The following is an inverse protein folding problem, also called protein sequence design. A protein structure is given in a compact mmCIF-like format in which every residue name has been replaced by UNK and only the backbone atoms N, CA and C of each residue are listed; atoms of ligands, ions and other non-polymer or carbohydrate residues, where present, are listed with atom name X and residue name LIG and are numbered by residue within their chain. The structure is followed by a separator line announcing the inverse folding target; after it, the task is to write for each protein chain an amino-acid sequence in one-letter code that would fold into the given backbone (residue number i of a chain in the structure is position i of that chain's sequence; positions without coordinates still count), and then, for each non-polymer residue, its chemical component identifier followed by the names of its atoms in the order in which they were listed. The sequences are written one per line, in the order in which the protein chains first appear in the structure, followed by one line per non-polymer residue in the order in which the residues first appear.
data_IF_919423318067
#
_entry.id   IF_919423318067
#
_cell.length_a   1.000
_cell.length_b   1.000
_cell.length_c   1.000
_cell.angle_alpha   90.00
_cell.angle_beta   90.00
_cell.angle_gamma   90.00
#
_symmetry.space_group_name_H-M   'P 1'
#
loop_
_entity.id
_entity.type
_entity.pdbx_description
1 polymer ?
#
# COMPACT_ATOMS: atom_id res chain seq x y z
N UNK A 1 -1.31 -3.89 -9.29
CA UNK A 1 -1.30 -4.75 -8.04
C UNK A 1 -2.60 -5.63 -8.54
N UNK A 2 -3.08 -6.65 -8.36
CA UNK A 2 -4.30 -7.40 -8.06
C UNK A 2 -4.50 -7.68 -6.85
N UNK A 3 -5.57 -7.00 -6.14
CA UNK A 3 -6.35 -7.10 -4.49
C UNK A 3 -7.31 -8.08 -5.03
N UNK A 4 -7.43 -8.57 -3.65
CA UNK A 4 -8.86 -8.89 -3.52
C UNK A 4 -9.41 -7.90 -2.03
N UNK A 5 -10.14 -7.09 -2.86
CA UNK A 5 -11.30 -6.40 -2.07
C UNK A 5 -12.08 -7.02 -0.78
N UNK A 6 -11.85 -7.25 0.45
CA UNK A 6 -12.67 -7.97 1.38
C UNK A 6 -14.08 -7.31 1.64
N UNK A 7 -13.77 -5.75 2.23
CA UNK A 7 -14.89 -5.09 2.38
C UNK A 7 -14.06 -3.53 2.34
N UNK A 8 -15.44 -2.47 2.30
CA UNK A 8 -15.23 -1.39 2.25
C UNK A 8 -15.63 -1.09 3.99
N UNK A 9 -14.96 -0.06 4.19
CA UNK A 9 -15.34 0.60 5.89
C UNK A 9 -15.90 1.88 5.77
N UNK A 10 -16.78 2.38 6.28
CA UNK A 10 -17.65 3.82 5.45
C UNK A 10 -16.44 4.57 6.53
N UNK A 11 -16.19 5.62 6.46
CA UNK A 11 -15.57 6.44 7.24
C UNK A 11 -16.29 8.40 6.77
N UNK A 12 -16.59 8.65 7.73
CA UNK A 12 -17.17 10.25 8.11
C UNK A 12 -17.03 11.47 8.86
N UNK A 13 -15.86 12.26 8.19
CA UNK A 13 -16.33 12.30 6.59
C UNK A 13 -15.06 11.88 5.83
N UNK A 14 -15.38 11.47 4.65
CA UNK A 14 -14.57 11.27 3.19
C UNK A 14 -14.47 9.74 2.83
N UNK A 15 -13.34 9.50 1.76
CA UNK A 15 -14.20 8.05 1.88
C UNK A 15 -13.69 6.93 2.30
N UNK A 16 -13.91 5.61 2.03
CA UNK A 16 -14.28 4.50 2.99
C UNK A 16 -12.61 4.06 2.77
N UNK A 17 -12.51 3.18 3.77
CA UNK A 17 -11.18 2.26 3.99
C UNK A 17 -11.54 1.03 3.50
N UNK A 18 -10.43 0.63 2.72
CA UNK A 18 -10.71 -0.90 2.25
C UNK A 18 -9.82 -1.91 3.13
N UNK A 19 -10.30 -2.93 3.28
CA UNK A 19 -9.98 -4.01 3.76
C UNK A 19 -9.54 -4.95 2.59
N UNK A 20 -7.96 -5.09 1.99
CA UNK A 20 -8.02 -6.31 0.93
C UNK A 20 -6.71 -7.07 1.17
N UNK A 21 -6.97 -7.94 0.21
CA UNK A 21 -6.19 -8.77 0.60
C UNK A 21 -5.09 -8.95 -0.85
N UNK A 22 -3.63 -8.54 -0.59
CA UNK A 22 -2.72 -8.53 -1.88
C UNK A 22 -2.36 -9.70 -1.68
N UNK A 23 -1.21 -9.92 -2.94
CA UNK A 23 0.00 -11.03 -3.33
C UNK A 23 0.94 -11.33 -2.06
N UNK A 24 1.25 -10.41 -1.09
CA UNK A 24 2.57 -10.26 -0.08
C UNK A 24 1.65 -9.89 1.32
N UNK A 25 0.20 -9.50 1.49
CA UNK A 25 -0.18 -9.88 2.45
C UNK A 25 -1.64 -8.97 3.02
N UNK A 26 -2.34 -8.80 4.10
CA UNK A 26 -3.27 -7.86 4.32
C UNK A 26 -3.05 -6.46 3.94
N UNK A 27 -4.13 -5.60 3.62
CA UNK A 27 -3.86 -4.67 3.67
C UNK A 27 -5.23 -3.32 3.95
N UNK A 28 -4.86 -2.32 4.65
CA UNK A 28 -6.32 -1.67 4.76
C UNK A 28 -5.31 -0.05 4.32
N UNK A 29 -6.19 0.13 3.32
CA UNK A 29 -5.72 2.00 2.65
C UNK A 29 -7.37 2.54 2.51
N UNK A 30 -6.98 4.10 2.15
CA UNK A 30 -7.83 4.89 1.55
C UNK A 30 -8.87 4.01 0.25
N UNK A 31 -10.09 3.64 0.22
CA UNK A 31 -10.25 3.22 -1.27
C UNK A 31 -11.15 4.90 -2.15
N UNK A 32 -10.69 4.71 -2.84
CA UNK A 32 -10.26 6.00 -4.15
C UNK A 32 -11.41 5.64 -5.16
N UNK A 33 -12.04 4.06 -4.96
CA UNK A 33 -13.05 4.14 -6.04
C UNK A 33 -14.42 4.43 -5.75
N UNK A 34 -15.22 3.39 -6.51
CA UNK A 34 -16.78 3.91 -6.33
C UNK A 34 -17.12 3.51 -4.32
N UNK A 35 -17.80 4.12 -3.95
CA UNK A 35 -17.58 3.85 -2.89
C UNK A 35 -18.84 2.43 -2.46
N UNK A 36 -19.40 1.99 -3.38
CA UNK A 36 -20.49 1.16 -3.58
C UNK A 36 -19.67 -0.46 -3.73
N UNK A 37 -18.44 -0.43 -4.13
CA UNK A 37 -17.92 -1.03 -4.98
C UNK A 37 -17.91 -2.63 -4.17
N UNK A 38 -18.25 -3.62 -4.82
CA UNK A 38 -18.71 -5.26 -4.11
C UNK A 38 -17.37 -5.62 -3.79
N UNK A 39 -17.59 -6.55 -2.76
CA UNK A 39 -16.25 -7.49 -2.68
C UNK A 39 -15.61 -8.18 -4.06
N UNK A 40 -14.49 -8.44 -3.81
CA UNK A 40 -14.06 -9.20 -4.99
C UNK A 40 -12.60 -8.73 -5.78
N UNK A 41 -12.09 -9.38 -6.72
CA UNK A 41 -10.80 -9.09 -7.49
C UNK A 41 -10.99 -7.19 -7.78
N UNK A 42 -9.48 -6.29 -7.83
CA UNK A 42 -9.69 -5.34 -8.14
C UNK A 42 -8.15 -4.95 -9.04
N UNK A 43 -7.85 -4.53 -9.90
CA UNK A 43 -6.57 -3.78 -10.22
C UNK A 43 -6.25 -2.52 -9.61
N UNK A 44 -5.52 -2.55 -8.78
CA UNK A 44 -5.03 -1.01 -8.55
C UNK A 44 -3.98 -0.51 -8.37
N UNK A 45 -3.70 0.82 -8.49
CA UNK A 45 -2.54 1.25 -7.84
C UNK A 45 -2.75 2.04 -6.93
N UNK A 46 -1.65 2.20 -5.90
CA UNK A 46 -1.54 2.78 -5.23
C UNK A 46 -0.87 3.96 -4.09
N UNK A 47 -0.88 4.96 -3.95
CA UNK A 47 -0.23 6.41 -3.47
C UNK A 47 -0.09 6.57 -2.17
N UNK A 48 1.70 6.97 -1.98
CA UNK A 48 1.56 7.03 -0.55
C UNK A 48 2.12 8.38 -0.23
N UNK A 49 1.62 8.95 0.87
CA UNK A 49 2.19 10.20 0.84
C UNK A 49 3.66 10.16 1.89
N UNK A 50 4.33 10.05 1.63
CA UNK A 50 6.07 10.00 1.75
C UNK A 50 6.10 11.27 3.02
N UNK A 51 5.69 12.68 3.46
CA UNK A 51 5.82 12.66 4.24
C UNK A 51 5.23 12.00 5.12
N UNK A 52 4.32 11.42 5.51
CA UNK A 52 3.85 10.63 6.95
C UNK A 52 4.29 9.46 6.82
N UNK A 53 5.80 9.26 6.11
CA UNK A 53 5.77 7.78 5.83
C UNK A 53 7.31 7.71 6.62
N UNK A 54 7.82 6.86 7.60
CA UNK A 54 9.25 6.44 7.56
C UNK A 54 9.73 5.07 7.16
N UNK A 55 10.78 5.24 7.09
CA UNK A 55 11.80 3.61 6.44
C UNK A 55 13.05 3.47 7.50
N UNK A 56 13.05 2.46 7.33
CA UNK A 56 14.06 1.62 7.89
C UNK A 56 14.78 0.36 6.90
N UNK A 57 15.90 0.41 7.10
CA UNK A 57 16.40 -1.30 7.00
C UNK A 57 15.88 -2.39 7.07
N UNK A 58 16.21 -3.08 6.31
CA UNK A 58 15.36 -4.38 6.27
C UNK A 58 16.33 -5.58 5.35
N UNK A 59 17.20 -5.68 5.56
CA UNK A 59 18.39 -6.67 4.55
C UNK A 59 17.93 -7.95 4.50
N UNK A 60 17.08 -8.47 5.34
CA UNK A 60 16.90 -9.95 5.68
C UNK A 60 15.21 -10.30 4.80
N UNK A 61 14.87 -9.27 5.53
CA UNK A 61 13.14 -9.61 5.15
C UNK A 61 12.60 -9.87 3.71
N UNK A 62 11.91 -10.72 3.32
CA UNK A 62 10.83 -11.11 2.26
C UNK A 62 9.80 -9.72 2.01
N UNK A 63 9.75 -10.09 0.34
CA UNK A 63 8.68 -8.62 0.32
C UNK A 63 7.55 -9.31 1.49
N UNK A 64 6.39 -7.78 1.61
CA UNK A 64 5.65 -8.10 2.29
C UNK A 64 4.92 -6.97 2.42
N UNK A 65 3.26 -7.04 2.52
CA UNK A 65 2.38 -5.90 2.95
C UNK A 65 1.54 -6.59 4.40
N UNK A 66 1.83 -5.92 5.29
CA UNK A 66 1.27 -5.89 6.82
C UNK A 66 0.37 -4.45 7.18
N UNK A 67 -0.69 -4.93 7.96
CA UNK A 67 -1.51 -3.69 8.47
C UNK A 67 -0.98 -3.93 9.99
N UNK A 68 -0.64 -3.38 10.45
CA UNK A 68 -0.19 -3.35 12.45
C UNK A 68 -0.79 -2.30 13.26
N UNK A 69 -2.16 -2.02 13.47
CA UNK A 69 -2.64 -1.03 14.10
C UNK A 69 -3.16 0.07 13.27
N UNK A 70 -2.49 1.15 13.25
CA UNK A 70 -2.88 2.42 11.99
C UNK A 70 -1.91 2.41 11.06
N UNK A 71 -1.09 1.28 10.79
CA UNK A 71 -0.16 1.35 10.55
C UNK A 71 -0.13 0.26 8.96
N UNK A 72 -0.04 0.85 7.89
CA UNK A 72 0.67 -0.30 6.73
C UNK A 72 2.05 -0.16 6.29
N UNK A 73 2.40 -1.59 6.06
CA UNK A 73 4.10 -2.07 6.36
C UNK A 73 4.03 -2.63 5.12
N UNK A 74 4.99 -1.85 4.69
CA UNK A 74 5.84 -2.41 3.17
C UNK A 74 7.28 -2.59 2.91
N UNK A 75 7.45 -3.86 2.80
CA UNK A 75 8.88 -4.44 2.57
C UNK A 75 9.57 -5.23 1.22
N UNK A 76 10.25 -3.93 0.58
CA UNK A 76 10.63 -4.14 -0.49
C UNK A 76 11.96 -3.51 -1.06
N UNK A 77 12.25 -3.84 -2.15
CA UNK A 77 13.36 -3.51 -2.76
C UNK A 77 13.38 -1.95 -3.11
N UNK A 78 13.98 -0.94 -2.84
CA UNK A 78 13.91 0.32 -3.12
C UNK A 78 15.38 0.74 -4.09
N UNK A 79 14.98 1.22 -5.36
CA UNK A 79 16.09 1.43 -6.64
C UNK A 79 17.23 2.61 -6.02
N UNK A 80 16.85 3.54 -4.86
CA UNK A 80 17.33 4.40 -4.99
C UNK A 80 17.11 5.85 -5.55
N UNK A 81 16.05 5.94 -6.54
CA UNK A 81 16.03 6.59 -7.47
C UNK A 81 14.07 7.19 -7.45
N UNK A 82 13.28 6.69 -6.39
CA UNK A 82 11.95 6.80 -6.65
C UNK A 82 10.84 5.63 -6.76
N UNK A 83 11.55 4.33 -6.81
CA UNK A 83 10.76 2.95 -6.69
C UNK A 83 10.58 2.22 -5.81
N UNK A 84 9.88 2.09 -5.21
CA UNK A 84 10.06 0.21 -4.21
C UNK A 84 9.25 -0.72 -4.63
N UNK A 85 9.86 -1.90 -5.30
CA UNK A 85 9.49 -2.93 -5.56
C UNK A 85 9.29 -4.07 -4.07
N UNK A 86 7.79 -3.98 -4.25
CA UNK A 86 6.98 -5.40 -3.83
C UNK A 86 6.67 -6.71 -4.56
N UNK A 87 7.75 -7.51 -4.49
CA UNK A 87 7.83 -8.53 -5.68
C UNK A 87 7.73 -8.08 -6.53
N UNK A 88 6.91 -8.26 -7.64
CA UNK A 88 6.22 -7.64 -8.94
C UNK A 88 5.46 -6.41 -8.81
N UNK A 89 4.96 -5.98 -8.02
CA UNK A 89 4.62 -4.72 -7.47
C UNK A 89 5.25 -3.43 -7.33
N UNK A 90 5.21 -2.71 -7.87
CA UNK A 90 5.78 -1.16 -8.16
C UNK A 90 5.18 -0.01 -7.62
N UNK A 91 5.72 0.81 -6.39
CA UNK A 91 5.15 1.44 -5.80
C UNK A 91 6.68 3.29 -6.10
N UNK A 92 5.86 4.09 -6.38
CA UNK A 92 6.12 5.11 -6.80
C UNK A 92 6.07 6.14 -5.48
N UNK A 93 7.88 6.43 -5.30
CA UNK A 93 8.11 6.71 -3.75
C UNK A 93 9.32 7.80 -3.50
N UNK A 94 9.44 8.58 -3.46
CA UNK A 94 9.96 10.15 -3.54
C UNK A 94 10.32 10.08 -2.16
N UNK A 95 11.68 9.22 -1.93
CA UNK A 95 12.00 9.46 -0.71
C UNK A 95 14.00 9.33 -0.96
N UNK A 96 14.27 10.09 0.08
CA UNK A 96 16.03 10.11 0.03
C UNK A 96 16.38 8.90 0.79
N UNK A 97 16.52 7.60 -0.08
CA UNK A 97 16.86 6.77 1.04
C UNK A 97 17.99 5.92 -0.23
N UNK A 98 19.07 5.35 0.70
CA UNK A 98 20.05 4.32 -1.00
C UNK A 98 18.95 3.25 -0.76
N UNK A 99 19.75 2.97 -2.04
CA UNK A 99 19.47 1.74 -2.54
C UNK A 99 18.83 0.77 -1.70
N UNK A 100 18.39 -0.69 -1.87
CA UNK A 100 18.44 -1.79 -0.91
C UNK A 100 16.82 -2.38 -0.77
N UNK A 101 16.94 -3.53 0.16
CA UNK A 101 15.59 -3.78 0.94
C UNK A 101 15.49 -2.76 1.96
N UNK A 102 14.13 -2.53 2.26
CA UNK A 102 13.71 -1.36 3.32
C UNK A 102 12.14 -1.94 3.51
N UNK A 103 11.72 -1.68 5.07
CA UNK A 103 10.78 -1.49 4.88
C UNK A 103 9.79 -0.29 5.31
N UNK A 104 9.03 0.20 4.47
CA UNK A 104 7.89 1.35 4.76
C UNK A 104 7.06 1.60 5.68
N UNK A 105 6.81 2.25 6.55
CA UNK A 105 5.26 2.28 7.60
C UNK A 105 4.97 4.19 7.61
N UNK A 106 3.75 3.79 6.97
CA UNK A 106 2.81 4.71 7.11
C UNK A 106 1.71 4.30 7.36
N UNK A 107 1.00 5.67 8.09
CA UNK A 107 -0.56 5.41 8.30
C UNK A 107 -1.88 4.78 7.27
N UNK A 108 -2.68 4.04 7.52
CA UNK A 108 -3.14 3.65 6.50
C UNK A 108 -3.97 4.68 6.47
N UNK A 109 -4.57 5.30 6.65
CA UNK A 109 -5.34 7.20 6.13
C UNK A 109 -4.61 7.60 5.35
N UNK A 110 -3.17 7.25 4.87
CA UNK A 110 -2.12 8.59 3.82
C UNK A 110 -1.65 7.19 3.08
N UNK A 111 -2.24 6.14 3.05
CA UNK A 111 -2.19 5.15 1.41
C UNK A 111 -3.95 5.56 0.85
N UNK A 112 -3.49 5.44 -0.46
CA UNK A 112 -4.87 5.54 -1.23
C UNK A 112 -4.72 4.23 -2.43
N UNK A 113 -5.72 3.79 -2.43
CA UNK A 113 -5.81 2.62 -3.78
C UNK A 113 -6.99 3.08 -4.50
N UNK A 114 -6.45 3.42 -5.39
CA UNK A 114 -7.01 3.38 -6.89
C UNK A 114 -6.99 1.88 -7.84
N UNK A 115 -8.40 1.51 -8.01
CA UNK A 115 -9.02 1.05 -8.87
C UNK A 115 -8.89 1.58 -10.99
N UNK A 116 -8.31 -0.04 -11.35
CA UNK A 116 -8.15 0.94 -12.85
C UNK A 116 -9.03 -0.35 -13.36
N UNK A 117 -9.21 -0.17 -14.84
CA UNK A 117 -9.70 -1.20 -15.72
C UNK A 117 -8.58 -1.56 -16.92
N UNK A 118 -8.15 -2.61 -17.71
CA UNK A 118 -7.45 -2.26 -18.50
C UNK A 118 -8.26 -2.74 -19.71
#
# INVERSE_FOLDING_TARGET
MLVRLVRLRPADPGPPLAEADTPYGPAVAVWRGDPAAPPGPYRVEWTIDEEHATVRPAPAAAPAVRTEGELLLLTGEFDGAGVLRTGDSRTLLDLAAPPGRIEVAVPCVRVELYPYDL
#
